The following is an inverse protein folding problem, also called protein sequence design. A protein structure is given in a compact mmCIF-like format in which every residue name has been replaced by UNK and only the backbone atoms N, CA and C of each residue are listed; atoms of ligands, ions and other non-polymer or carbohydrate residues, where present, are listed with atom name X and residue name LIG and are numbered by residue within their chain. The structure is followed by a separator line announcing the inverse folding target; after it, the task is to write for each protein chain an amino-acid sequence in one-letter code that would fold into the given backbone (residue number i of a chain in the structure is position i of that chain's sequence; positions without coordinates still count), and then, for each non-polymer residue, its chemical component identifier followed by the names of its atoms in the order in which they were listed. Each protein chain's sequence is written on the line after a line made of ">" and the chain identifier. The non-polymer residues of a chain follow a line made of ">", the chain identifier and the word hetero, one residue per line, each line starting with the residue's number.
data_IF_483370132736
#
_entry.id   IF_483370132736
#
_cell.length_a   1.000
_cell.length_b   1.000
_cell.length_c   1.000
_cell.angle_alpha   90.00
_cell.angle_beta   90.00
_cell.angle_gamma   90.00
#
_symmetry.space_group_name_H-M   'P 1'
#
loop_
_entity.id
_entity.type
_entity.pdbx_description
1 polymer ?
#
# COMPACT_ATOMS: atom_id res chain seq x y z
N UNK A 1 -4.32 6.53 1.36
CA UNK A 1 -4.59 7.52 1.80
C UNK A 1 -6.81 7.41 1.38
N UNK A 2 -7.15 7.32 0.32
CA UNK A 2 -8.82 6.76 0.50
C UNK A 2 -9.70 6.38 1.68
N UNK A 3 -8.56 5.10 1.79
CA UNK A 3 -9.41 4.33 3.35
C UNK A 3 -9.48 5.26 3.94
N UNK A 4 -8.28 5.58 4.61
CA UNK A 4 -8.18 6.22 5.87
C UNK A 4 -9.23 7.74 6.27
N UNK A 5 -9.09 8.73 4.63
CA UNK A 5 -9.66 9.75 4.80
C UNK A 5 -11.53 9.13 4.90
N UNK A 6 -11.88 8.19 4.35
CA UNK A 6 -12.90 7.41 4.54
C UNK A 6 -12.98 6.74 6.33
N UNK A 7 -11.84 7.07 6.95
CA UNK A 7 -12.06 6.34 8.64
C UNK A 7 -12.26 4.68 8.46
N UNK A 8 -11.37 4.38 7.44
CA UNK A 8 -10.85 2.91 7.55
C UNK A 8 -9.92 2.52 7.54
N UNK A 9 -9.33 1.23 8.09
CA UNK A 9 -8.33 0.01 7.92
C UNK A 9 -7.75 -0.31 7.53
N UNK A 10 -7.04 0.22 6.78
CA UNK A 10 -5.82 -0.76 5.81
C UNK A 10 -5.40 -1.38 6.23
N UNK A 11 -5.10 -2.34 5.08
CA UNK A 11 -4.72 -3.90 5.46
C UNK A 11 -3.64 -4.18 4.19
N UNK A 12 -2.89 -3.97 4.19
CA UNK A 12 -1.44 -4.01 3.62
C UNK A 12 -1.22 -5.50 3.21
N UNK A 13 -1.47 -6.06 2.09
CA UNK A 13 -1.01 -7.69 2.31
C UNK A 13 -0.20 -7.39 0.53
N UNK A 14 0.94 -8.78 0.55
CA UNK A 14 2.18 -9.05 0.18
C UNK A 14 1.48 -9.43 -1.24
N UNK A 15 1.62 -8.99 -2.41
CA UNK A 15 1.48 -9.79 -3.79
C UNK A 15 2.72 -10.93 -4.03
N UNK A 16 3.59 -10.91 -2.69
CA UNK A 16 4.53 -12.34 -2.97
C UNK A 16 3.99 -13.26 -2.18
N UNK A 17 2.40 -13.35 -1.79
CA UNK A 17 1.53 -14.43 -1.01
C UNK A 17 1.22 -14.98 -2.19
N UNK A 18 1.76 -16.62 -2.13
CA UNK A 18 1.79 -17.59 -2.88
C UNK A 18 0.37 -18.71 -2.48
N UNK A 19 0.18 -18.61 -1.18
CA UNK A 19 -0.56 -20.11 -0.57
C UNK A 19 -2.17 -18.94 -0.50
N UNK A 20 -3.28 -19.61 -1.30
CA UNK A 20 -4.43 -19.15 -1.38
C UNK A 20 -4.65 -19.18 0.64
N UNK A 21 -4.52 -20.25 1.29
CA UNK A 21 -4.73 -20.40 2.83
C UNK A 21 -4.09 -18.98 3.78
N UNK A 22 -2.80 -18.45 3.51
CA UNK A 22 -2.36 -17.35 3.90
C UNK A 22 -2.98 -15.59 3.69
N UNK A 23 -3.62 -15.95 2.36
CA UNK A 23 -4.06 -14.85 2.11
C UNK A 23 -5.35 -15.01 2.35
N UNK A 24 -6.60 -15.80 2.67
CA UNK A 24 -7.94 -15.93 3.17
C UNK A 24 -7.84 -15.78 4.91
N UNK A 25 -6.88 -16.93 5.17
CA UNK A 25 -6.49 -16.25 6.57
C UNK A 25 -6.52 -14.60 7.07
N UNK A 26 -5.89 -13.51 6.68
CA UNK A 26 -5.87 -12.93 6.82
C UNK A 26 -6.70 -11.54 6.60
N UNK A 27 -7.71 -11.83 5.45
CA UNK A 27 -9.08 -11.72 4.56
C UNK A 27 -10.20 -11.52 5.81
N UNK A 28 -10.11 -12.98 6.67
CA UNK A 28 -10.66 -13.21 7.37
C UNK A 28 -10.66 -12.75 8.87
N UNK A 29 -9.30 -12.89 9.21
CA UNK A 29 -8.85 -12.33 10.33
C UNK A 29 -8.98 -11.05 10.42
N UNK A 30 -9.03 -10.13 9.57
CA UNK A 30 -8.73 -8.61 9.58
C UNK A 30 -10.16 -8.46 9.51
N UNK A 31 -11.48 -8.94 9.29
CA UNK A 31 -12.91 -8.93 9.48
C UNK A 31 -12.85 -7.53 7.79
N UNK A 32 -11.89 -7.70 6.50
CA UNK A 32 -11.92 -7.04 5.37
C UNK A 32 -13.27 -7.49 4.66
N UNK A 33 -13.98 -6.35 4.60
CA UNK A 33 -15.03 -5.88 3.82
C UNK A 33 -14.91 -5.20 2.56
N UNK A 34 -13.72 -5.24 2.20
CA UNK A 34 -13.62 -4.67 0.78
C UNK A 34 -12.15 -4.86 0.35
N UNK A 35 -11.99 -5.40 -0.90
CA UNK A 35 -10.03 -5.63 -1.46
C UNK A 35 -10.61 -5.40 -2.55
N UNK A 36 -8.94 -4.60 -2.39
CA UNK A 36 -8.88 -3.49 -3.76
C UNK A 36 -7.54 -4.43 -4.03
N UNK A 37 -7.52 -4.66 -5.69
CA UNK A 37 -6.48 -5.80 -6.13
C UNK A 37 -6.14 -5.49 -7.55
N UNK A 38 -5.02 -5.14 -8.56
CA UNK A 38 -4.86 -5.53 -9.60
C UNK A 38 -5.20 -6.77 -10.26
N UNK A 39 -5.68 -6.78 -11.75
CA UNK A 39 -5.53 -7.64 -12.32
C UNK A 39 -5.04 -8.62 -12.26
N UNK A 40 -3.59 -8.96 -12.51
CA UNK A 40 -2.55 -10.00 -11.70
C UNK A 40 -2.69 -10.86 -10.22
N UNK A 41 -3.40 -9.84 -9.65
CA UNK A 41 -3.72 -11.03 -8.23
C UNK A 41 -5.25 -11.28 -7.89
N UNK A 42 -6.18 -10.85 -9.08
CA UNK A 42 -7.35 -10.99 -8.88
C UNK A 42 -7.87 -12.22 -8.96
N UNK A 43 -7.19 -13.40 -9.64
CA UNK A 43 -7.20 -14.96 -10.09
C UNK A 43 -7.10 -15.63 -8.57
N UNK A 44 -6.84 -14.68 -7.70
CA UNK A 44 -5.99 -15.57 -6.28
C UNK A 44 -6.93 -15.33 -4.81
N UNK A 45 -7.96 -13.92 -5.43
CA UNK A 45 -9.16 -13.19 -4.41
C UNK A 45 -10.45 -14.23 -4.79
N UNK A 46 -10.37 -14.64 -6.58
CA UNK A 46 -11.22 -15.65 -7.24
C UNK A 46 -11.43 -16.64 -6.39
N UNK A 47 -10.52 -17.49 -6.25
CA UNK A 47 -10.25 -18.71 -5.58
C UNK A 47 -10.51 -18.95 -4.02
N UNK A 48 -10.61 -18.05 -3.52
CA UNK A 48 -10.82 -18.06 -1.84
C UNK A 48 -12.31 -16.86 -1.34
N UNK A 49 -12.69 -16.33 -2.37
CA UNK A 49 -13.90 -15.16 -2.18
C UNK A 49 -14.97 -15.90 -1.45
N UNK A 50 -15.25 -17.08 -1.53
CA UNK A 50 -16.20 -17.91 -1.72
C UNK A 50 -16.56 -18.21 -0.01
N UNK A 51 -15.27 -17.94 0.50
CA UNK A 51 -15.06 -18.64 2.13
C UNK A 51 -14.64 -17.20 2.52
N UNK A 52 -14.74 -16.41 2.30
CA UNK A 52 -14.56 -14.83 2.90
C UNK A 52 -16.00 -14.21 2.75
N UNK A 53 -16.88 -14.44 3.87
CA UNK A 53 -18.41 -13.87 3.80
C UNK A 53 -18.82 -12.52 3.74
N UNK A 54 -17.77 -11.78 4.51
CA UNK A 54 -17.71 -10.34 4.58
C UNK A 54 -17.59 -9.46 4.14
N UNK A 55 -16.51 -10.17 3.13
CA UNK A 55 -16.33 -9.30 1.98
C UNK A 55 -17.58 -8.83 0.48
N UNK A 56 -17.75 -7.74 0.92
CA UNK A 56 -18.68 -6.88 0.00
C UNK A 56 -18.68 -7.19 -1.56
N UNK A 57 -17.55 -6.49 -1.52
CA UNK A 57 -16.96 -6.01 -3.06
C UNK A 57 -15.56 -5.96 -3.11
N UNK A 58 -15.09 -6.49 -4.43
CA UNK A 58 -13.74 -6.52 -4.93
C UNK A 58 -13.64 -5.60 -5.58
N UNK A 59 -12.81 -4.67 -5.59
CA UNK A 59 -12.42 -3.45 -6.14
C UNK A 59 -11.05 -3.89 -7.75
N UNK A 60 -11.16 -3.68 -8.60
CA UNK A 60 -10.09 -4.13 -9.63
C UNK A 60 -9.52 -2.42 -9.72
N UNK A 61 -8.42 -2.71 -9.35
CA UNK A 61 -7.93 -1.42 -10.20
C UNK A 61 -6.59 -1.39 -11.63
N UNK A 62 -7.13 -2.01 -12.62
CA UNK A 62 -7.36 -2.57 -13.57
C UNK A 62 -8.61 -2.45 -14.48
N UNK A 63 -8.64 -2.09 -15.70
CA UNK A 63 -9.73 -2.39 -16.37
C UNK A 63 -10.10 -3.66 -17.08
N UNK A 64 -11.11 -4.76 -17.20
CA UNK A 64 -11.34 -5.63 -17.33
C UNK A 64 -12.32 -6.11 -18.57
N UNK A 65 -12.12 -7.10 -19.05
CA UNK A 65 -13.09 -7.12 -20.38
C UNK A 65 -14.66 -7.26 -19.45
N UNK A 66 -14.39 -8.29 -18.72
CA UNK A 66 -15.44 -8.55 -17.76
C UNK A 66 -15.45 -8.81 -16.34
N UNK A 67 -16.23 -8.02 -15.24
CA UNK A 67 -16.21 -8.66 -14.26
C UNK A 67 -17.16 -9.39 -13.44
N UNK A 68 -16.96 -9.95 -12.22
CA UNK A 68 -18.34 -10.97 -11.72
C UNK A 68 -19.11 -10.03 -10.61
N UNK A 69 -20.07 -10.84 -10.16
CA UNK A 69 -21.04 -10.16 -9.50
C UNK A 69 -20.89 -8.84 -8.45
N UNK A 70 -19.76 -9.36 -7.77
CA UNK A 70 -18.95 -8.84 -6.26
C UNK A 70 -17.91 -7.56 -7.05
N UNK A 71 -17.58 -7.63 -8.19
CA UNK A 71 -16.65 -6.83 -8.44
C UNK A 71 -16.67 -5.85 -9.26
N UNK A 72 -16.14 -4.95 -8.90
CA UNK A 72 -16.44 -3.09 -9.40
C UNK A 72 -14.86 -2.80 -10.09
N UNK A 73 -14.93 -2.16 -10.87
CA UNK A 73 -13.75 -1.04 -11.78
C UNK A 73 -13.63 -0.17 -10.74
N UNK A 74 -12.23 0.54 -10.24
CA UNK A 74 -11.88 1.89 -9.78
C UNK A 74 -12.75 2.76 -10.34
N UNK A 75 -12.52 2.89 -11.73
CA UNK A 75 -13.41 4.32 -12.33
C UNK A 75 -14.75 3.93 -12.00
N UNK A 76 -15.59 3.05 -11.38
CA UNK A 76 -16.70 3.34 -11.09
C UNK A 76 -16.89 3.61 -9.35
N UNK A 77 -16.00 3.79 -8.80
CA UNK A 77 -15.24 3.94 -7.08
C UNK A 77 -15.09 5.17 -7.32
N UNK A 78 -14.77 6.19 -8.38
CA UNK A 78 -14.26 7.20 -8.45
C UNK A 78 -15.36 8.07 -8.95
N UNK A 79 -16.15 7.56 -9.77
CA UNK A 79 -17.69 8.27 -10.49
C UNK A 79 -18.33 8.30 -9.23
N UNK A 80 -18.73 7.43 -8.49
CA UNK A 80 -19.33 7.31 -7.29
C UNK A 80 -19.08 8.22 -6.55
N UNK A 81 -17.63 8.13 -6.40
CA UNK A 81 -16.92 9.43 -5.23
C UNK A 81 -17.33 11.27 -5.68
N UNK A 82 -17.36 11.18 -7.24
CA UNK A 82 -17.17 12.28 -7.64
C UNK A 82 -19.12 13.05 -7.51
N UNK A 83 -19.70 11.98 -7.64
CA UNK A 83 -21.23 12.10 -7.75
C UNK A 83 -21.64 12.41 -6.15
N UNK A 84 -20.98 11.64 -5.10
CA UNK A 84 -20.98 11.86 -3.90
C UNK A 84 -21.03 13.23 -3.33
N UNK A 85 -19.80 13.70 -3.63
CA UNK A 85 -19.04 15.11 -3.39
C UNK A 85 -20.32 16.46 -3.81
N UNK A 86 -20.57 16.25 -5.03
CA UNK A 86 -21.69 17.17 -5.64
C UNK A 86 -22.72 17.72 -4.59
N UNK A 87 -23.28 16.95 -3.28
CA UNK A 87 -24.48 17.25 -2.35
C UNK A 87 -23.85 16.97 -1.39
N UNK A 88 -22.89 16.20 -0.54
CA UNK A 88 -22.27 15.43 0.60
C UNK A 88 -20.62 16.02 0.72
N UNK A 89 -20.38 16.98 0.51
CA UNK A 89 -18.75 17.81 0.40
C UNK A 89 -18.96 17.85 2.05
N UNK A 90 -19.86 18.43 2.95
CA UNK A 90 -19.31 18.80 3.89
C UNK A 90 -19.84 17.19 5.02
N UNK A 91 -20.63 16.43 4.74
CA UNK A 91 -20.57 15.33 5.15
C UNK A 91 -19.11 14.40 5.08
N UNK A 92 -18.62 14.39 4.04
CA UNK A 92 -17.15 13.77 3.70
C UNK A 92 -16.44 14.54 4.87
N UNK A 93 -16.19 15.93 5.24
CA UNK A 93 -15.62 16.57 5.45
C UNK A 93 -15.17 16.29 7.59
N UNK A 94 -16.85 16.05 7.03
CA UNK A 94 -16.98 15.57 9.08
C UNK A 94 -16.64 14.52 9.36
N UNK A 95 -16.72 13.49 8.26
CA UNK A 95 -15.97 12.10 8.13
C UNK A 95 -14.52 12.32 8.09
N UNK A 96 -14.01 12.48 8.05
CA UNK A 96 -12.89 12.54 8.00
C UNK A 96 -11.75 13.26 9.26
N UNK A 97 -12.59 14.45 9.72
CA UNK A 97 -12.44 15.37 10.54
C UNK A 97 -12.68 14.48 11.93
N UNK A 98 -13.69 13.48 12.00
CA UNK A 98 -14.00 13.09 13.31
C UNK A 98 -12.46 11.54 13.63
N UNK A 99 -11.98 11.57 12.45
CA UNK A 99 -10.57 10.47 12.46
C UNK A 99 -10.10 10.86 13.75
N UNK A 100 -9.69 10.35 14.61
CA UNK A 100 -9.37 10.52 15.65
C UNK A 100 -7.66 10.15 15.81
N UNK A 101 -6.63 10.51 16.67
CA UNK A 101 -5.03 10.10 16.02
C UNK A 101 -4.59 8.81 17.12
N UNK A 102 -6.03 8.16 17.71
CA UNK A 102 -5.74 6.91 18.30
C UNK A 102 -6.85 6.09 18.03
N UNK A 103 -7.62 6.15 16.70
CA UNK A 103 -8.41 5.23 15.95
C UNK A 103 -7.46 4.32 15.25
N UNK A 104 -7.58 3.43 14.75
CA UNK A 104 -6.75 2.85 14.19
C UNK A 104 -6.86 3.16 12.47
N UNK A 105 -4.76 3.15 12.07
CA UNK A 105 -4.99 3.56 10.36
C UNK A 105 -4.78 2.10 9.50
N UNK A 106 -4.39 1.43 10.32
CA UNK A 106 -3.79 0.01 9.55
C UNK A 106 -3.49 -1.42 10.19
N UNK A 107 -3.48 -2.56 9.46
CA UNK A 107 -2.87 -3.68 10.27
C UNK A 107 -2.09 -4.41 9.35
N UNK A 108 -0.90 -4.09 10.27
CA UNK A 108 0.45 -5.10 9.33
C UNK A 108 0.27 -6.63 9.95
N UNK A 109 0.53 -7.57 8.69
CA UNK A 109 0.64 -8.72 9.18
C UNK A 109 2.19 -9.11 8.79
N UNK A 110 2.69 -9.77 10.17
CA UNK A 110 4.29 -10.01 10.81
C UNK A 110 4.08 -11.91 9.95
N UNK A 111 4.98 -12.15 9.33
CA UNK A 111 5.66 -13.51 9.01
C UNK A 111 5.71 -14.42 10.56
N UNK A 112 4.77 -14.56 11.17
CA UNK A 112 5.32 -15.63 12.39
C UNK A 112 6.29 -16.61 12.27
N UNK A 113 6.99 -16.75 13.10
CA UNK A 113 8.28 -18.16 12.83
C UNK A 113 7.22 -19.59 13.32
N UNK A 114 6.78 -19.38 13.50
CA UNK A 114 6.05 -21.07 14.33
C UNK A 114 4.38 -20.96 14.41
N UNK A 115 3.96 -20.18 14.25
CA UNK A 115 2.12 -20.00 14.53
C UNK A 115 1.71 -19.22 13.15
N UNK A 116 0.43 -18.63 13.10
CA UNK A 116 -0.16 -18.16 12.64
C UNK A 116 -0.05 -16.41 11.71
N UNK A 117 0.34 -16.09 11.22
CA UNK A 117 0.55 -14.30 10.88
C UNK A 117 0.04 -13.59 11.92
N UNK A 118 0.95 -13.03 12.33
CA UNK A 118 0.27 -11.92 13.27
C UNK A 118 -0.26 -10.35 12.71
N UNK A 119 -1.30 -9.91 13.10
CA UNK A 119 -2.01 -8.59 12.53
C UNK A 119 -1.98 -7.65 13.42
N UNK A 120 -0.47 -6.54 13.08
CA UNK A 120 -0.77 -5.69 14.03
C UNK A 120 -0.99 -4.67 14.42
N UNK A 121 -2.19 -3.29 15.11
CA UNK A 121 -2.98 -3.07 14.98
C UNK A 121 -1.94 -1.70 14.99
N UNK A 122 -2.02 -0.75 14.23
CA UNK A 122 -1.47 0.52 14.08
C UNK A 122 -2.41 1.46 14.21
N UNK A 123 -2.34 2.52 15.20
CA UNK A 123 -3.22 3.92 15.16
C UNK A 123 -2.88 5.20 13.84
N UNK A 124 -3.16 6.18 13.66
CA UNK A 124 -2.88 7.01 12.85
C UNK A 124 -1.84 7.74 13.97
N UNK A 125 -1.76 8.05 15.54
CA UNK A 125 -0.66 8.41 16.05
C UNK A 125 0.66 7.56 15.86
N UNK A 126 0.34 6.14 15.83
CA UNK A 126 1.81 5.40 15.60
C UNK A 126 2.98 6.22 14.03
N UNK A 127 1.60 6.65 13.10
CA UNK A 127 2.40 6.75 11.96
C UNK A 127 3.13 8.04 12.05
N UNK A 128 1.91 9.26 12.58
CA UNK A 128 2.34 10.65 12.68
C UNK A 128 3.15 10.88 13.26
N UNK A 129 3.41 10.23 14.72
CA UNK A 129 5.23 9.94 15.49
C UNK A 129 6.39 9.43 14.33
N UNK A 130 5.99 8.26 13.85
CA UNK A 130 7.15 7.63 13.25
C UNK A 130 7.55 8.72 11.84
N UNK A 131 6.39 9.45 11.41
CA UNK A 131 6.88 10.05 10.39
C UNK A 131 7.58 11.40 11.26
N UNK A 132 7.69 11.85 11.87
CA UNK A 132 8.28 12.87 12.73
C UNK A 132 9.17 12.77 13.16
N UNK A 133 9.56 11.61 13.32
CA UNK A 133 10.73 10.80 13.98
C UNK A 133 12.05 11.25 12.39
N UNK A 134 11.48 10.39 11.77
CA UNK A 134 11.91 10.22 10.57
C UNK A 134 12.60 11.36 9.91
N UNK A 135 11.55 12.82 9.97
CA UNK A 135 11.77 14.15 9.90
C UNK A 135 12.73 14.52 10.32
N UNK A 136 12.72 14.16 11.50
CA UNK A 136 13.96 14.79 12.55
C UNK A 136 15.63 14.23 12.12
N UNK A 137 15.41 13.08 11.17
CA UNK A 137 16.40 12.57 11.07
C UNK A 137 17.32 12.65 9.56
N UNK A 138 16.23 13.02 8.16
CA UNK A 138 16.15 12.50 6.88
C UNK A 138 15.71 13.60 6.68
N UNK A 139 17.16 14.58 6.47
CA UNK A 139 16.96 15.99 5.81
C UNK A 139 15.88 15.93 4.16
N UNK A 140 14.82 16.57 4.53
CA UNK A 140 13.99 16.61 2.96
C UNK A 140 13.42 17.94 3.07
N UNK A 141 13.60 18.85 1.11
CA UNK A 141 13.12 19.75 1.18
C UNK A 141 11.97 19.09 0.61
N UNK A 142 11.35 20.84 0.12
CA UNK A 142 9.66 20.71 -0.87
C UNK A 142 10.63 20.23 -2.53
N UNK A 143 9.98 19.44 -2.81
CA UNK A 143 10.49 19.20 -4.48
C UNK A 143 11.77 17.96 -4.08
N UNK A 144 12.25 17.68 -3.48
CA UNK A 144 12.91 16.26 -3.28
C UNK A 144 12.04 15.15 -3.69
N UNK A 145 13.07 14.31 -4.39
CA UNK A 145 12.37 13.16 -5.06
C UNK A 145 13.22 11.86 -4.28
N UNK A 146 12.25 10.81 -4.05
CA UNK A 146 12.64 9.62 -3.52
C UNK A 146 12.32 8.36 -4.13
N UNK A 147 13.10 7.44 -4.77
CA UNK A 147 12.95 5.81 -5.36
C UNK A 147 12.42 5.16 -4.39
N UNK A 148 11.15 4.62 -4.37
CA UNK A 148 11.03 3.32 -3.16
C UNK A 148 11.04 2.38 -4.19
N UNK A 149 11.92 1.64 -3.79
CA UNK A 149 12.63 -0.04 -4.29
C UNK A 149 12.07 -1.24 -3.40
N UNK A 150 11.81 -0.85 -1.87
CA UNK A 150 11.15 -1.31 -0.78
C UNK A 150 9.51 -1.65 -1.25
N UNK A 151 8.79 -2.68 -0.86
CA UNK A 151 7.67 -3.07 -1.16
C UNK A 151 6.68 -2.34 -0.03
N UNK A 152 5.83 -1.49 -0.44
CA UNK A 152 4.95 -0.40 0.16
C UNK A 152 3.67 -1.17 1.63
N UNK A 153 4.25 -2.85 0.76
CA UNK A 153 2.98 -3.70 2.45
C UNK A 153 4.02 -3.57 3.58
N UNK A 154 5.33 -3.18 3.46
CA UNK A 154 5.81 -3.39 4.91
C UNK A 154 6.00 -1.40 5.27
N UNK A 155 5.62 -1.54 6.28
CA UNK A 155 5.64 -0.22 7.23
C UNK A 155 6.70 0.70 7.50
N UNK A 156 7.89 0.05 6.88
CA UNK A 156 9.32 0.79 7.12
C UNK A 156 8.97 1.91 5.46
N UNK A 157 8.78 0.58 4.77
CA UNK A 157 8.68 1.67 3.08
C UNK A 157 7.60 2.51 3.31
N UNK A 158 6.26 2.18 3.81
CA UNK A 158 5.22 2.74 3.91
C UNK A 158 5.64 4.31 4.54
N UNK A 159 6.17 4.06 5.76
CA UNK A 159 6.29 5.52 6.64
C UNK A 159 7.35 6.05 5.94
N UNK A 160 8.55 5.67 6.37
CA UNK A 160 9.70 6.34 5.64
C UNK A 160 9.76 6.97 3.96
N UNK A 161 8.96 5.74 3.52
CA UNK A 161 9.20 6.21 1.85
C UNK A 161 8.20 6.97 1.43
N UNK A 162 6.71 6.64 1.76
CA UNK A 162 5.58 7.29 1.43
C UNK A 162 5.23 8.41 2.30
N UNK A 163 4.57 8.43 3.34
CA UNK A 163 3.99 9.11 4.69
C UNK A 163 5.12 10.41 4.98
N UNK A 164 6.61 10.20 4.94
CA UNK A 164 7.52 11.53 4.85
C UNK A 164 7.97 12.30 4.35
N UNK A 165 7.68 11.82 3.06
CA UNK A 165 8.07 12.51 1.87
C UNK A 165 6.57 13.53 1.54
N UNK A 166 5.20 12.90 1.60
CA UNK A 166 4.09 13.77 1.68
C UNK A 166 4.50 14.86 2.35
N UNK A 167 4.85 14.63 4.21
CA UNK A 167 5.00 15.60 4.99
C UNK A 167 6.03 16.82 4.80
N UNK A 168 6.95 16.30 3.62
CA UNK A 168 7.57 17.06 3.18
C UNK A 168 7.32 18.11 2.17
N UNK A 169 6.05 17.42 1.35
CA UNK A 169 5.63 18.02 -0.17
C UNK A 169 6.80 17.36 -1.09
N UNK A 170 7.45 16.72 -0.69
CA UNK A 170 8.43 16.11 -1.74
C UNK A 170 8.25 15.25 -2.55
N UNK A 171 8.56 14.55 -3.93
CA UNK A 171 7.90 13.71 -4.65
C UNK A 171 8.64 12.63 -4.23
N UNK A 172 7.74 11.32 -4.70
CA UNK A 172 7.52 9.68 -5.01
C UNK A 172 7.54 9.23 -6.05
N UNK A 173 8.82 8.55 -6.47
CA UNK A 173 9.16 7.68 -7.76
C UNK A 173 9.10 5.82 -7.07
N UNK A 174 8.63 5.48 -7.90
CA UNK A 174 8.72 3.83 -7.60
C UNK A 174 8.98 3.21 -9.07
N UNK A 175 9.51 1.43 -8.81
CA UNK A 175 10.38 1.12 -9.80
C UNK A 175 9.13 0.22 -10.88
N UNK A 176 9.35 0.20 -12.09
CA UNK A 176 8.08 -0.50 -12.68
C UNK A 176 8.66 -2.38 -12.65
N UNK A 177 7.35 -2.77 -11.91
CA UNK A 177 7.32 -4.23 -11.52
C UNK A 177 7.38 -4.44 -13.12
N UNK A 178 8.34 -5.40 -13.26
CA UNK A 178 8.52 -6.57 -14.37
C UNK A 178 7.75 -8.08 -14.03
N UNK A 179 7.79 -8.73 -15.08
CA UNK A 179 7.13 -9.65 -15.28
C UNK A 179 7.97 -11.03 -14.13
N UNK A 180 9.01 -10.66 -13.70
CA UNK A 180 9.86 -11.72 -12.88
C UNK A 180 10.28 -10.69 -12.00
N UNK A 181 11.09 -11.55 -10.66
CA UNK A 181 11.75 -10.53 -9.72
C UNK A 181 12.97 -10.23 -10.07
N UNK A 182 13.55 -11.08 -10.99
CA UNK A 182 14.98 -10.49 -11.59
C UNK A 182 14.46 -9.30 -12.67
N UNK A 183 13.46 -9.24 -13.66
CA UNK A 183 12.93 -8.34 -14.42
C UNK A 183 12.59 -6.83 -13.83
N UNK A 184 12.23 -6.74 -12.32
CA UNK A 184 12.15 -5.83 -11.81
C UNK A 184 13.35 -4.90 -11.10
N UNK A 185 14.48 -6.12 -10.74
CA UNK A 185 15.75 -5.67 -10.16
C UNK A 185 16.51 -5.52 -11.58
N UNK A 186 16.16 -5.36 -12.79
CA UNK A 186 17.14 -4.85 -13.64
C UNK A 186 16.49 -3.46 -14.08
N UNK A 187 15.32 -3.27 -13.73
CA UNK A 187 14.29 -1.71 -14.07
C UNK A 187 15.20 -0.98 -12.58
N UNK A 188 15.57 -1.16 -11.39
CA UNK A 188 16.10 -0.33 -10.79
C UNK A 188 17.28 0.84 -10.99
N UNK A 189 18.32 0.24 -12.00
CA UNK A 189 19.76 1.34 -12.84
C UNK A 189 18.98 1.99 -13.22
N UNK A 190 18.07 1.58 -13.90
CA UNK A 190 17.24 2.16 -15.11
C UNK A 190 16.18 3.59 -14.37
N UNK A 191 15.34 3.27 -13.73
CA UNK A 191 14.80 4.41 -12.45
C UNK A 191 15.42 4.96 -12.19
N UNK A 192 16.80 4.95 -11.30
CA UNK A 192 17.80 5.65 -10.75
C UNK A 192 18.54 6.69 -11.60
N UNK A 193 18.60 6.68 -13.07
CA UNK A 193 18.94 7.40 -14.01
C UNK A 193 17.92 8.15 -14.61
N UNK A 194 16.70 7.41 -14.84
CA UNK A 194 15.45 8.71 -14.87
C UNK A 194 15.29 9.65 -14.42
N UNK A 195 15.11 9.46 -12.89
CA UNK A 195 14.81 9.83 -11.73
C UNK A 195 15.49 10.75 -10.63
N UNK A 196 16.77 10.34 -11.16
CA UNK A 196 18.09 10.83 -10.23
C UNK A 196 17.29 11.29 -9.01
N UNK A 197 17.08 10.15 -7.80
CA UNK A 197 16.70 10.33 -6.67
C UNK A 197 17.50 11.23 -6.06
N UNK A 198 17.07 12.14 -4.91
CA UNK A 198 18.29 12.55 -3.52
C UNK A 198 18.04 11.82 -2.51
N UNK A 199 17.27 10.76 -2.47
CA UNK A 199 16.45 9.79 -1.35
C UNK A 199 16.43 8.50 -2.01
N UNK A 200 16.78 7.38 -1.32
CA UNK A 200 16.97 5.92 -2.05
C UNK A 200 16.95 5.39 -0.25
N UNK A 201 15.68 4.53 -0.11
CA UNK A 201 15.55 3.40 0.75
C UNK A 201 15.95 1.95 0.28
N UNK A 202 16.87 1.54 0.79
CA UNK A 202 17.68 0.24 0.64
C UNK A 202 17.59 -0.86 2.01
N UNK A 203 17.84 -1.73 1.45
CA UNK A 203 18.52 -3.51 2.75
C UNK A 203 19.57 -3.56 1.95
N UNK A 204 20.47 -3.86 3.04
CA UNK A 204 21.81 -4.57 2.83
C UNK A 204 22.22 -5.29 1.83
N UNK A 205 21.01 -5.96 1.39
CA UNK A 205 21.41 -6.99 0.32
C UNK A 205 21.37 -6.43 -1.44
N UNK A 206 20.49 -5.61 -1.28
CA UNK A 206 20.63 -4.45 -2.09
C UNK A 206 21.69 -3.69 -2.64
N UNK A 207 22.24 -3.13 -1.56
CA UNK A 207 23.41 -2.18 -1.29
C UNK A 207 24.62 -3.16 -1.69
N UNK A 208 24.76 -4.35 -1.48
CA UNK A 208 25.81 -5.27 -1.94
C UNK A 208 25.70 -5.47 -3.19
N UNK A 209 24.79 -5.89 -3.83
CA UNK A 209 24.38 -6.01 -5.28
C UNK A 209 24.89 -5.09 -5.86
N UNK A 210 24.64 -3.50 -5.51
CA UNK A 210 25.40 -2.74 -6.41
C UNK A 210 26.67 -2.34 -6.25
N UNK A 211 26.93 -2.92 -4.81
CA UNK A 211 28.43 -2.68 -4.82
C UNK A 211 29.44 -4.04 -5.88
N UNK A 212 28.65 -5.28 -5.86
CA UNK A 212 29.27 -5.87 -6.89
C UNK A 212 29.30 -5.48 -8.75
N UNK A 213 27.92 -4.83 -8.78
CA UNK A 213 28.32 -4.71 -9.97
C UNK A 213 29.22 -3.24 -10.57
N UNK A 214 30.03 -2.39 -9.25
CA UNK A 214 31.03 -1.76 -9.71
C UNK A 214 31.96 -1.71 -9.70
N UNK A 215 32.35 -3.18 -8.62
CA UNK A 215 33.63 -3.90 -8.98
C UNK A 215 33.64 -4.67 -10.12
#
# INVERSE_FOLDING_TARGET
>A
LGILYAGGVNVPLSIKLTESTDLLFRIQHSDSRYVIVSEQQLPKIRKIIADCPKVEKIIVLDPLETYEENEMPISEIIAMGEAYLKDHADDFRALYESVGPDDYANISYTSGTTADPKGILLTHRNYTANVEQGASVISCEKGDVMLIILPLDHCFAHVAGFYTMMSYGGSIATVPVGKTAIATLKNIPIAIKEVRPMIMLSVPALARNFRKSIE
#
